data_IF_296063848991
#
_entry.id   IF_296063848991
#
_cell.length_a   1.000
_cell.length_b   1.000
_cell.length_c   1.000
_cell.angle_alpha   90.00
_cell.angle_beta   90.00
_cell.angle_gamma   90.00
#
_symmetry.space_group_name_H-M   'P 1'
#
loop_
_entity.id
_entity.type
_entity.pdbx_description
1 polymer ?
#
# COMPACT_ATOMS: atom_id res chain seq x y z
N UNK A 1 6.66 -3.84 -27.43
CA UNK A 1 6.15 -3.60 -26.31
C UNK A 1 4.73 -3.73 -26.07
N UNK A 2 4.14 -4.20 -24.99
CA UNK A 2 2.85 -3.66 -24.81
C UNK A 2 2.33 -1.97 -24.46
N UNK A 3 1.53 -1.57 -24.76
CA UNK A 3 0.70 -0.34 -24.44
C UNK A 3 1.23 0.01 -22.58
N UNK A 4 0.50 -1.14 -21.98
CA UNK A 4 1.00 -1.22 -20.33
C UNK A 4 2.64 -0.73 -20.42
N UNK A 5 3.25 -1.33 -20.80
CA UNK A 5 4.85 -1.43 -20.12
C UNK A 5 5.43 -0.17 -20.87
N UNK A 6 4.92 0.17 -21.84
CA UNK A 6 5.35 1.26 -22.73
C UNK A 6 5.06 2.74 -21.64
N UNK A 7 3.64 2.76 -21.21
CA UNK A 7 3.17 3.93 -20.68
C UNK A 7 3.67 3.96 -19.22
N UNK A 8 3.69 2.93 -18.68
CA UNK A 8 4.55 2.52 -17.30
C UNK A 8 5.90 3.12 -17.52
N UNK A 9 6.96 2.83 -18.02
CA UNK A 9 8.13 3.45 -18.09
C UNK A 9 8.18 4.67 -18.88
N UNK A 10 7.42 5.52 -19.51
CA UNK A 10 7.14 6.91 -19.42
C UNK A 10 6.51 7.47 -18.05
N UNK A 11 5.68 7.08 -17.40
CA UNK A 11 5.40 7.43 -15.78
C UNK A 11 7.04 7.04 -15.01
N UNK A 12 7.56 6.62 -15.08
CA UNK A 12 8.97 6.07 -14.45
C UNK A 12 9.92 7.32 -14.98
N UNK A 13 10.02 7.94 -16.21
CA UNK A 13 10.59 8.67 -16.64
C UNK A 13 10.12 10.14 -15.77
N UNK A 14 8.78 10.81 -15.69
CA UNK A 14 7.90 11.05 -15.47
C UNK A 14 8.56 11.89 -13.73
N UNK A 15 8.27 10.76 -13.57
CA UNK A 15 8.48 10.55 -11.47
C UNK A 15 10.06 11.08 -11.55
N UNK A 16 10.80 10.58 -12.44
CA UNK A 16 12.26 11.26 -12.02
C UNK A 16 12.76 13.14 -12.18
N UNK A 17 11.86 12.72 -13.41
CA UNK A 17 11.73 14.63 -13.57
C UNK A 17 11.29 15.28 -11.86
N UNK A 18 10.21 14.60 -11.70
CA UNK A 18 10.14 14.99 -10.46
C UNK A 18 10.98 14.95 -9.46
N UNK A 19 12.04 14.02 -9.10
CA UNK A 19 12.65 13.84 -8.57
C UNK A 19 13.32 15.39 -8.46
N UNK A 20 13.62 15.47 -9.50
CA UNK A 20 14.99 16.81 -9.79
C UNK A 20 14.52 17.89 -9.81
N UNK A 21 12.82 17.97 -10.42
CA UNK A 21 12.33 19.30 -10.55
C UNK A 21 10.78 19.23 -10.09
N UNK A 22 10.28 20.14 -9.32
CA UNK A 22 9.18 20.37 -8.59
C UNK A 22 8.04 21.81 -9.40
N UNK A 23 6.69 21.16 -10.27
CA UNK A 23 6.14 22.19 -10.21
C UNK A 23 5.59 22.80 -9.77
N UNK A 24 5.61 24.24 -9.83
CA UNK A 24 5.50 25.04 -8.81
C UNK A 24 4.02 25.01 -8.24
N UNK A 25 2.84 25.41 -9.21
CA UNK A 25 1.60 25.23 -8.91
C UNK A 25 0.95 23.75 -8.33
N UNK A 26 0.96 23.87 -7.30
CA UNK A 26 0.05 22.40 -6.51
C UNK A 26 -1.05 22.23 -7.75
N UNK A 27 -2.07 22.87 -8.11
CA UNK A 27 -2.99 22.62 -8.78
C UNK A 27 -2.98 22.05 -10.19
N UNK A 28 -2.16 22.74 -11.47
CA UNK A 28 -1.52 22.10 -12.11
C UNK A 28 -0.60 20.85 -11.86
N UNK A 29 0.00 20.32 -11.10
CA UNK A 29 0.78 19.13 -10.76
C UNK A 29 -0.47 18.05 -10.18
N UNK A 30 -1.41 18.57 -9.66
CA UNK A 30 -2.48 17.43 -9.44
C UNK A 30 -3.47 16.76 -10.41
N UNK A 31 -3.81 17.79 -11.25
CA UNK A 31 -4.84 17.31 -12.42
C UNK A 31 -3.70 16.92 -13.37
N UNK A 32 -2.33 17.35 -14.01
CA UNK A 32 -1.78 16.52 -15.36
C UNK A 32 -1.44 14.99 -14.25
N UNK A 33 -1.26 14.93 -12.99
CA UNK A 33 -1.48 13.83 -12.18
C UNK A 33 -1.98 12.68 -12.67
N UNK A 34 -3.00 13.32 -12.19
CA UNK A 34 -4.67 12.90 -11.87
C UNK A 34 -4.91 11.91 -13.80
N UNK A 35 -4.70 12.91 -14.09
CA UNK A 35 -4.79 12.73 -16.32
C UNK A 35 -4.15 11.62 -16.45
N UNK A 36 -2.15 11.71 -15.98
CA UNK A 36 -1.30 10.60 -16.24
C UNK A 36 -1.79 9.19 -15.75
N UNK A 37 -1.97 8.90 -14.69
CA UNK A 37 -2.58 7.93 -13.86
C UNK A 37 -4.14 7.23 -14.53
N UNK A 38 -5.06 8.36 -14.33
CA UNK A 38 -6.23 8.02 -15.30
C UNK A 38 -5.88 7.31 -16.03
N UNK A 39 -5.11 7.82 -17.16
CA UNK A 39 -4.79 7.17 -18.66
C UNK A 39 -4.30 5.58 -18.54
N UNK A 40 -3.22 5.86 -17.24
CA UNK A 40 -2.23 4.49 -17.19
C UNK A 40 -3.73 2.96 -16.50
N UNK A 41 -4.44 3.65 -15.84
CA UNK A 41 -5.76 3.12 -15.38
C UNK A 41 -6.26 2.30 -16.55
N UNK A 42 -6.77 3.09 -16.91
CA UNK A 42 -7.39 3.22 -18.52
C UNK A 42 -6.77 1.79 -19.27
N UNK A 43 -5.65 2.35 -19.58
CA UNK A 43 -4.90 1.23 -20.08
C UNK A 43 -4.81 -0.20 -19.81
N UNK A 44 -4.34 -0.05 -18.55
CA UNK A 44 -4.80 -1.66 -17.51
C UNK A 44 -5.55 -2.29 -17.37
N UNK A 45 -6.94 -1.36 -17.55
CA UNK A 45 -8.36 -1.85 -17.59
C UNK A 45 -8.87 -2.26 -18.34
N UNK A 46 -8.49 -2.10 -19.95
CA UNK A 46 -8.87 -2.19 -21.39
C UNK A 46 -7.52 -3.17 -22.52
N UNK A 47 -6.49 -3.52 -21.73
CA UNK A 47 -5.38 -4.19 -22.15
C UNK A 47 -5.76 -5.91 -21.78
N UNK A 48 -6.74 -6.30 -20.68
CA UNK A 48 -7.10 -7.64 -20.28
C UNK A 48 -7.14 -7.76 -19.05
N UNK A 49 -7.46 -8.80 -18.53
CA UNK A 49 -7.71 -9.16 -16.98
C UNK A 49 -6.67 -10.52 -16.98
N UNK A 50 -5.78 -10.17 -15.89
CA UNK A 50 -5.47 -11.42 -15.17
C UNK A 50 -6.32 -12.68 -14.43
N UNK A 51 -6.10 -13.46 -14.33
CA UNK A 51 -6.47 -14.40 -13.44
C UNK A 51 -7.65 -14.31 -12.20
N UNK A 52 -7.15 -13.17 -10.97
CA UNK A 52 -7.59 -13.83 -9.99
C UNK A 52 -8.73 -11.88 -10.15
N UNK A 53 -8.08 -10.70 -10.87
CA UNK A 53 -8.75 -9.59 -11.22
C UNK A 53 -10.09 -10.06 -12.16
N UNK A 54 -10.00 -11.42 -12.81
CA UNK A 54 -11.08 -11.65 -13.55
C UNK A 54 -12.44 -12.52 -12.51
N UNK A 55 -11.62 -12.98 -11.79
CA UNK A 55 -12.53 -13.41 -10.82
C UNK A 55 -13.35 -12.31 -9.99
N UNK A 56 -12.98 -11.86 -9.43
CA UNK A 56 -13.40 -10.30 -8.98
C UNK A 56 -14.57 -9.93 -10.27
N UNK A 57 -14.37 -9.53 -11.19
CA UNK A 57 -15.03 -9.06 -12.72
C UNK A 57 -16.49 -10.37 -12.57
N UNK A 58 -16.03 -11.58 -12.29
CA UNK A 58 -17.13 -12.21 -12.56
C UNK A 58 -17.71 -12.35 -11.14
N UNK A 59 -17.16 -12.08 -10.15
CA UNK A 59 -18.22 -11.96 -8.52
C UNK A 59 -19.02 -10.84 -8.65
N UNK A 60 -18.81 -9.90 -9.38
CA UNK A 60 -19.90 -8.30 -9.72
C UNK A 60 -21.08 -9.12 -10.33
N UNK A 61 -20.70 -9.81 -11.42
CA UNK A 61 -22.11 -10.12 -12.24
C UNK A 61 -23.26 -11.15 -10.60
N UNK A 62 -23.08 -11.74 -10.47
CA UNK A 62 -23.55 -12.74 -9.27
C UNK A 62 -24.09 -11.80 -7.89
N UNK A 63 -25.36 -10.48 -8.17
CA UNK A 63 -25.54 -9.86 -7.36
C UNK A 63 -26.39 -10.48 -5.89
N UNK A 64 -27.11 -11.74 -6.66
CA UNK A 64 -27.95 -12.41 -6.08
C UNK A 64 -27.17 -13.54 -4.61
N UNK A 65 -26.11 -14.01 -5.36
CA UNK A 65 -25.62 -14.53 -4.65
C UNK A 65 -24.99 -14.10 -2.85
N UNK A 66 -24.92 -13.92 -2.43
CA UNK A 66 -24.65 -13.30 -1.08
C UNK A 66 -24.32 -14.70 0.05
N UNK A 67 -23.62 -15.37 -0.31
CA UNK A 67 -22.67 -16.26 0.42
C UNK A 67 -21.68 -15.56 1.35
N UNK A 68 -21.38 -16.46 2.25
CA UNK A 68 -20.62 -15.58 3.80
C UNK A 68 -19.36 -15.51 3.28
N UNK A 69 -18.84 -15.85 2.05
CA UNK A 69 -17.51 -15.62 1.55
C UNK A 69 -17.49 -14.14 1.40
N UNK A 70 -18.45 -13.51 1.02
CA UNK A 70 -18.48 -11.62 0.80
C UNK A 70 -18.76 -11.15 2.12
N UNK A 71 -19.30 -11.63 3.28
CA UNK A 71 -19.19 -11.07 4.66
C UNK A 71 -18.20 -10.58 5.16
N UNK A 72 -17.22 -11.46 4.66
CA UNK A 72 -15.67 -11.28 5.03
C UNK A 72 -14.98 -9.69 4.67
N UNK A 73 -15.50 -9.27 3.57
CA UNK A 73 -14.94 -8.00 3.25
C UNK A 73 -15.85 -7.05 2.58
N UNK A 74 -16.91 -6.78 3.54
CA UNK A 74 -18.01 -6.09 3.23
C UNK A 74 -17.94 -4.46 2.52
N UNK A 75 -17.32 -3.97 3.05
CA UNK A 75 -16.96 -2.54 2.40
C UNK A 75 -16.55 -2.17 0.85
N UNK A 76 -16.00 -3.50 0.52
CA UNK A 76 -15.62 -3.44 -0.76
C UNK A 76 -16.52 -4.10 -1.83
N UNK A 77 -16.83 -4.87 -1.15
CA UNK A 77 -18.50 -6.12 -2.11
C UNK A 77 -19.29 -5.52 -2.25
N UNK A 78 -19.61 -4.80 -0.97
CA UNK A 78 -21.01 -3.90 -1.27
C UNK A 78 -20.96 -2.85 -2.35
N UNK A 79 -20.03 -1.76 -1.90
CA UNK A 79 -19.67 -0.67 -2.79
C UNK A 79 -19.64 -1.52 -3.84
N UNK A 80 -18.92 -2.33 -4.40
CA UNK A 80 -18.40 -2.73 -5.82
C UNK A 80 -19.29 -3.22 -6.66
N UNK A 81 -20.52 -3.54 -6.45
CA UNK A 81 -21.73 -4.43 -6.91
C UNK A 81 -22.55 -3.43 -7.19
N UNK A 82 -22.90 -1.97 -5.50
CA UNK A 82 -23.63 -1.01 -6.13
C UNK A 82 -23.34 0.23 -7.33
N UNK A 83 -21.96 0.10 -7.51
CA UNK A 83 -21.21 0.59 -8.91
C UNK A 83 -21.29 0.08 -10.01
N UNK A 84 -21.23 -1.08 -9.99
CA UNK A 84 -21.75 -1.97 -10.83
C UNK A 84 -23.27 -1.86 -11.48
N UNK A 85 -23.82 -1.98 -10.56
CA UNK A 85 -25.57 -1.70 -10.92
C UNK A 85 -25.65 -0.53 -11.86
N UNK A 86 -24.52 0.43 -11.49
CA UNK A 86 -25.31 1.88 -12.35
C UNK A 86 -23.85 1.60 -13.61
N UNK A 87 -22.79 1.43 -13.43
CA UNK A 87 -22.39 1.60 -14.56
C UNK A 87 -22.65 -0.11 -15.93
N UNK A 88 -23.18 -1.14 -15.62
CA UNK A 88 -22.81 -2.11 -15.83
C UNK A 88 -21.60 -2.77 -16.80
N UNK A 89 -20.56 -2.43 -16.35
CA UNK A 89 -19.16 -2.73 -17.49
C UNK A 89 -18.51 -2.85 -16.17
N UNK A 90 -17.92 -3.91 -15.81
CA UNK A 90 -15.89 -4.20 -14.81
C UNK A 90 -14.95 -2.95 -14.96
N UNK A 91 -15.18 -3.21 -16.31
CA UNK A 91 -13.66 -1.90 -16.38
C UNK A 91 -13.73 -0.42 -16.03
N UNK A 92 -15.58 -0.15 -15.99
CA UNK A 92 -15.87 1.09 -15.68
C UNK A 92 -15.86 0.91 -14.25
N UNK A 93 -16.28 0.14 -13.44
CA UNK A 93 -16.71 -0.05 -12.38
C UNK A 93 -14.89 -0.02 -11.36
N UNK A 94 -14.01 -0.63 -12.05
CA UNK A 94 -12.47 -0.84 -11.73
C UNK A 94 -11.72 0.54 -12.12
N UNK A 95 -12.16 1.56 -12.73
CA UNK A 95 -11.38 2.89 -13.43
C UNK A 95 -12.55 4.07 -12.68
N UNK A 96 -13.53 3.41 -11.59
CA UNK A 96 -13.79 4.34 -10.87
C UNK A 96 -13.42 4.42 -9.60
N UNK A 97 -13.30 3.56 -9.07
CA UNK A 97 -12.69 3.38 -7.82
C UNK A 97 -10.70 3.15 -8.08
N UNK A 98 -10.35 3.12 -9.05
CA UNK A 98 -8.63 3.40 -9.13
C UNK A 98 -9.31 5.50 -9.41
N UNK A 99 -9.53 5.88 -9.92
CA UNK A 99 -10.18 7.48 -9.75
C UNK A 99 -10.49 7.72 -8.55
N UNK A 100 -10.62 6.99 -7.63
CA UNK A 100 -10.88 7.60 -6.12
C UNK A 100 -9.48 7.52 -5.67
N UNK A 101 -8.94 6.36 -5.76
CA UNK A 101 -7.45 6.14 -5.18
C UNK A 101 -6.54 7.11 -5.64
N UNK A 102 -6.54 7.72 -6.86
CA UNK A 102 -5.57 8.87 -7.25
C UNK A 102 -5.99 9.55 -6.56
N UNK A 103 -7.28 10.23 -6.27
CA UNK A 103 -7.84 11.44 -5.57
C UNK A 103 -7.09 11.20 -3.87
N UNK A 104 -7.38 10.13 -3.23
CA UNK A 104 -7.12 10.01 -1.95
C UNK A 104 -5.38 9.72 -1.84
N UNK A 105 -4.96 9.19 -2.83
CA UNK A 105 -3.33 9.37 -2.59
C UNK A 105 -2.21 11.13 -3.28
N UNK A 106 -3.25 11.83 -3.98
CA UNK A 106 -2.83 13.05 -3.94
C UNK A 106 -2.91 13.96 -3.07
N UNK A 107 -4.07 13.16 -2.13
CA UNK A 107 -4.51 14.03 -0.93
C UNK A 107 -3.56 13.61 0.17
N UNK A 108 -3.56 12.81 0.73
CA UNK A 108 -2.54 12.06 1.51
C UNK A 108 -1.08 12.60 1.20
N UNK A 109 -0.81 12.97 -0.04
CA UNK A 109 0.60 13.35 -0.60
C UNK A 109 0.41 15.11 0.22
N UNK A 110 -0.78 15.71 0.26
CA UNK A 110 -0.52 16.77 0.39
C UNK A 110 -0.40 16.51 2.13
N UNK A 111 -1.17 16.51 2.22
CA UNK A 111 -0.73 16.23 4.13
C UNK A 111 0.03 15.94 4.52
N UNK A 112 0.93 14.94 4.40
CA UNK A 112 1.89 14.61 4.37
C UNK A 112 3.55 15.29 4.20
N UNK A 113 2.85 16.17 3.52
CA UNK A 113 3.43 17.38 2.97
C UNK A 113 4.97 17.23 2.20
N UNK A 114 4.18 15.79 1.48
CA UNK A 114 5.39 14.52 0.50
C UNK A 114 5.52 15.47 -0.64
N UNK A 115 6.89 15.17 -0.99
CA UNK A 115 7.87 15.36 -2.51
C UNK A 115 7.03 15.10 -3.68
N UNK A 116 6.75 15.93 -4.75
CA UNK A 116 5.97 15.38 -5.80
C UNK A 116 6.07 14.15 -6.20
N UNK A 117 7.41 13.89 -6.73
CA UNK A 117 7.84 12.12 -6.63
C UNK A 117 6.83 11.10 -6.07
N UNK A 118 6.08 11.23 -5.06
CA UNK A 118 5.86 10.73 -3.90
C UNK A 118 4.75 9.87 -4.80
N UNK A 119 3.29 9.81 -5.51
CA UNK A 119 2.37 9.27 -5.89
C UNK A 119 3.28 8.39 -6.84
N UNK A 120 3.90 9.01 -7.92
CA UNK A 120 4.80 8.00 -8.48
C UNK A 120 5.49 7.38 -8.18
N UNK A 121 6.21 7.08 -6.98
CA UNK A 121 6.67 6.15 -6.40
C UNK A 121 5.85 5.19 -5.89
N UNK A 122 4.59 5.34 -5.20
CA UNK A 122 3.36 4.65 -4.42
C UNK A 122 2.96 3.89 -5.95
N UNK A 123 2.63 4.51 -7.39
CA UNK A 123 1.53 3.50 -8.04
C UNK A 123 2.12 2.51 -8.74
N UNK A 124 4.07 3.07 -9.03
CA UNK A 124 4.73 2.57 -9.81
C UNK A 124 5.51 1.27 -8.82
N UNK A 125 5.68 1.12 -7.72
CA UNK A 125 6.08 0.41 -6.63
C UNK A 125 5.37 -0.84 -6.96
N UNK A 126 6.20 -2.11 -6.89
CA UNK A 126 5.57 -3.62 -7.44
C UNK A 126 4.52 -3.70 -6.36
N UNK A 127 4.65 -3.71 -5.09
CA UNK A 127 3.54 -3.84 -4.64
C UNK A 127 2.14 -3.26 -4.88
N UNK A 128 2.22 -1.94 -5.87
CA UNK A 128 0.87 -1.19 -5.84
C UNK A 128 0.45 -1.93 -7.36
N UNK A 129 1.26 -2.24 -7.98
CA UNK A 129 1.02 -2.72 -9.90
C UNK A 129 0.71 -4.42 -9.70
N UNK A 130 1.00 -5.33 -8.73
CA UNK A 130 0.65 -6.49 -8.47
C UNK A 130 -0.65 -6.32 -7.75
N UNK A 131 -0.63 -5.35 -6.23
CA UNK A 131 -2.10 -5.28 -6.40
C UNK A 131 -3.40 -4.33 -7.21
N UNK A 132 -3.49 -3.81 -8.54
CA UNK A 132 -3.74 -3.35 -8.95
C UNK A 132 -4.39 -4.35 -9.93
N UNK A 133 -3.15 -5.51 -10.78
CA UNK A 133 -3.61 -6.16 -11.65
C UNK A 133 -3.89 -7.25 -10.94
N UNK A 134 -3.52 -8.16 -9.98
CA UNK A 134 -4.03 -9.31 -9.16
C UNK A 134 -4.81 -9.14 -7.76
N UNK A 135 -4.30 -8.42 -6.48
CA UNK A 135 -4.98 -8.46 -5.46
C UNK A 135 -5.68 -6.92 -5.31
N UNK A 136 -6.70 -6.70 -6.04
CA UNK A 136 -7.11 -5.61 -6.14
C UNK A 136 -7.59 -5.19 -4.61
N UNK A 137 -8.35 -5.59 -4.41
CA UNK A 137 -9.01 -5.58 -2.68
C UNK A 137 -7.83 -4.96 -1.78
N UNK A 138 -6.87 -5.55 -1.90
CA UNK A 138 -5.67 -4.65 -0.50
C UNK A 138 -5.10 -3.80 -1.54
N UNK A 139 -5.21 -3.35 -2.57
CA UNK A 139 -4.44 -2.41 -3.00
C UNK A 139 -5.23 -1.38 -2.97
N UNK A 140 -6.80 -1.22 -2.95
CA UNK A 140 -7.80 -0.26 -2.34
C UNK A 140 -7.72 0.13 -1.02
N UNK A 141 -7.49 -1.22 -0.38
CA UNK A 141 -6.97 -1.03 1.22
C UNK A 141 -5.26 -0.57 1.41
N UNK A 142 -4.87 -0.59 0.51
CA UNK A 142 -3.31 0.52 0.71
C UNK A 142 -3.67 1.39 0.64
N UNK A 143 -4.37 2.34 -0.38
CA UNK A 143 -4.61 3.36 -0.79
C UNK A 143 -5.31 3.97 0.68
N UNK A 144 -7.08 3.72 1.17
CA UNK A 144 -7.47 3.91 2.09
C UNK A 144 -7.01 3.99 3.28
N UNK A 145 -5.86 3.43 3.52
CA UNK A 145 -4.68 2.88 4.71
C UNK A 145 -3.94 4.52 4.99
N UNK A 146 -3.09 4.90 4.03
CA UNK A 146 -2.26 5.80 3.43
C UNK A 146 -3.01 7.01 3.88
N UNK A 147 -4.29 7.20 3.08
CA UNK A 147 -5.12 7.88 3.15
C UNK A 147 -5.04 8.32 4.61
N UNK A 148 -6.11 7.90 5.37
CA UNK A 148 -6.35 7.90 7.04
C UNK A 148 -5.41 8.08 7.89
N UNK A 149 -4.03 7.42 7.21
CA UNK A 149 -3.17 7.47 8.17
C UNK A 149 -2.70 8.55 8.34
N UNK A 150 -2.49 9.72 7.19
CA UNK A 150 -2.45 10.94 6.88
C UNK A 150 -2.94 11.84 7.52
N UNK A 151 -4.51 11.47 7.56
CA UNK A 151 -5.68 12.79 8.53
C UNK A 151 -5.39 12.42 9.99
N UNK A 152 -5.23 10.97 10.72
CA UNK A 152 -4.84 10.73 11.93
C UNK A 152 -3.42 11.32 12.29
N UNK A 153 -2.33 10.92 11.65
CA UNK A 153 -1.34 11.87 12.02
C UNK A 153 -1.19 13.34 11.79
N UNK A 154 -1.47 14.00 11.05
CA UNK A 154 -1.09 15.52 10.41
C UNK A 154 -2.21 15.90 11.41
N UNK A 155 -3.52 16.09 11.45
CA UNK A 155 -4.43 16.56 12.46
C UNK A 155 -5.08 15.91 13.77
N UNK A 156 -5.02 16.79 14.68
CA UNK A 156 -5.35 16.02 16.01
C UNK A 156 -7.02 15.08 15.32
N UNK A 157 -7.21 13.72 16.23
CA UNK A 157 -7.91 12.91 15.58
C UNK A 157 -8.82 12.14 16.95
N UNK A 158 -9.88 12.20 17.69
CA UNK A 158 -10.39 11.27 18.11
C UNK A 158 -10.23 10.23 18.15
N UNK A 159 -10.26 9.03 19.45
CA UNK A 159 -9.84 7.94 19.54
C UNK A 159 -11.35 7.36 18.44
N UNK A 160 -12.52 7.92 18.86
CA UNK A 160 -13.71 7.42 17.65
C UNK A 160 -13.59 7.49 16.43
N UNK A 161 -12.79 8.15 15.68
CA UNK A 161 -12.49 8.49 14.67
C UNK A 161 -11.51 7.84 14.06
N UNK A 162 -10.46 7.05 14.44
CA UNK A 162 -9.77 6.57 14.49
C UNK A 162 -9.93 4.95 14.35
N UNK A 163 -10.64 4.66 15.28
CA UNK A 163 -11.40 3.37 15.53
C UNK A 163 -12.34 3.21 14.12
N UNK A 164 -12.78 3.93 13.60
CA UNK A 164 -13.94 4.07 12.44
C UNK A 164 -13.08 3.92 10.97
N UNK A 165 -12.15 5.19 11.36
CA UNK A 165 -11.41 4.84 10.19
C UNK A 165 -10.35 3.37 9.71
N UNK A 166 -9.73 2.72 11.05
CA UNK A 166 -9.45 1.23 11.36
C UNK A 166 -10.64 0.22 10.72
N UNK A 167 -11.69 0.70 11.04
CA UNK A 167 -12.79 -0.36 10.99
C UNK A 167 -12.92 -0.55 9.48
N UNK A 168 -12.98 0.64 8.63
CA UNK A 168 -13.39 0.86 6.70
C UNK A 168 -12.16 -0.43 6.65
N UNK A 169 -10.88 0.37 6.96
CA UNK A 169 -10.07 -0.41 6.25
C UNK A 169 -9.83 -1.94 6.59
N UNK A 170 -10.26 -2.61 7.27
CA UNK A 170 -10.34 -3.88 7.73
C UNK A 170 -11.41 -4.38 7.21
N UNK A 171 -12.53 -3.58 6.82
CA UNK A 171 -13.79 -4.11 5.90
C UNK A 171 -13.51 -4.28 5.08
N UNK A 172 -12.63 -3.54 4.09
CA UNK A 172 -12.04 -3.45 2.81
C UNK A 172 -10.99 -4.50 2.35
N UNK A 173 -10.07 -4.47 3.60
CA UNK A 173 -9.27 -6.22 3.59
C UNK A 173 -8.91 -6.86 4.67
N UNK A 174 -9.10 -7.76 5.20
CA UNK A 174 -8.81 -8.46 6.44
C UNK A 174 -7.16 -8.28 7.07
N UNK A 175 -6.14 -8.33 5.91
CA UNK A 175 -4.65 -8.38 6.39
C UNK A 175 -4.76 -6.69 6.96
N UNK A 176 -5.31 -6.12 6.82
CA UNK A 176 -4.98 -4.43 7.16
C UNK A 176 -5.47 -4.53 9.16
N UNK A 177 -6.26 -5.84 9.17
CA UNK A 177 -6.21 -5.51 10.98
C UNK A 177 -4.45 -5.82 11.29
N UNK A 178 -4.12 -6.37 11.18
CA UNK A 178 -2.97 -6.59 11.97
C UNK A 178 -2.01 -5.26 11.49
N UNK A 179 -2.50 -3.96 10.91
CA UNK A 179 -1.55 -2.84 11.12
C UNK A 179 -2.17 -2.01 12.17
N UNK A 180 -3.32 -2.27 12.34
CA UNK A 180 -3.98 -1.34 13.41
C UNK A 180 -3.36 -0.25 13.78
N UNK A 181 -2.86 -1.45 15.10
CA UNK A 181 -2.22 -0.46 15.74
C UNK A 181 -1.04 1.02 15.56
N UNK A 182 -1.09 0.95 14.50
CA UNK A 182 -0.06 2.25 13.37
C UNK A 182 -1.43 3.15 14.18
N UNK A 183 -2.68 3.43 13.82
CA UNK A 183 -3.24 4.49 13.75
C UNK A 183 -3.36 5.11 15.69
N UNK A 184 -3.20 4.56 16.32
CA UNK A 184 -2.52 5.20 17.24
C UNK A 184 -0.95 5.65 17.82
N UNK A 185 -0.15 5.95 16.99
CA UNK A 185 0.65 6.37 16.74
C UNK A 185 0.96 7.85 17.44
N UNK A 186 0.03 8.51 17.24
CA UNK A 186 0.10 10.35 17.61
C UNK A 186 0.84 10.83 18.98
N UNK A 187 2.06 11.66 18.67
CA UNK A 187 2.67 11.60 19.57
C UNK A 187 1.83 13.03 21.01
N UNK A 188 0.59 13.32 20.43
CA UNK A 188 -0.37 14.25 21.27
C UNK A 188 -1.08 13.91 22.16
N UNK A 189 -0.77 12.08 21.93
CA UNK A 189 -1.92 11.33 22.72
C UNK A 189 -1.46 11.17 24.09
N UNK A 190 -2.21 10.98 25.07
CA UNK A 190 -2.11 10.44 26.55
C UNK A 190 -1.30 9.99 26.64
N UNK A 191 -0.79 9.46 27.85
CA UNK A 191 0.06 8.04 28.54
C UNK A 191 -0.66 6.74 27.90
N UNK A 192 -1.97 7.07 28.39
CA UNK A 192 -3.32 5.76 28.62
C UNK A 192 -3.06 4.96 26.77
N UNK A 193 -2.74 5.72 26.10
CA UNK A 193 -3.06 5.31 25.08
C UNK A 193 -1.90 4.59 24.26
N UNK A 194 -0.81 4.70 24.66
CA UNK A 194 0.73 4.09 24.12
C UNK A 194 0.74 2.44 24.85
N UNK A 195 -0.22 2.06 26.12
CA UNK A 195 -0.40 1.21 26.89
C UNK A 195 -1.31 -0.01 25.61
N UNK A 196 -2.29 0.85 24.92
CA UNK A 196 -3.23 0.20 24.24
C UNK A 196 -2.57 -0.18 23.00
N UNK A 197 -1.79 0.27 22.37
CA UNK A 197 -1.07 0.24 21.39
C UNK A 197 -0.13 -1.10 21.38
N UNK A 198 0.88 -1.03 22.28
CA UNK A 198 1.68 -2.61 22.99
C UNK A 198 0.84 -3.35 22.97
N UNK A 199 -0.25 -3.41 23.84
CA UNK A 199 -1.48 -4.38 23.93
C UNK A 199 -1.96 -4.87 22.39
N UNK A 200 -2.29 -4.00 21.71
CA UNK A 200 -2.34 -4.63 20.42
C UNK A 200 -1.69 -4.90 19.37
N UNK A 201 -0.17 -4.96 19.69
CA UNK A 201 0.65 -5.38 18.74
C UNK A 201 1.01 -6.65 19.28
N UNK A 202 1.10 -6.62 21.23
CA UNK A 202 1.30 -7.78 21.67
C UNK A 202 -0.14 -9.04 20.82
N UNK A 203 -1.64 -8.70 21.26
CA UNK A 203 -2.43 -8.61 21.13
C UNK A 203 -2.84 -9.56 19.67
N UNK A 204 -1.92 -8.73 18.44
CA UNK A 204 -1.77 -9.61 17.42
C UNK A 204 -1.12 -10.75 17.25
N UNK A 205 0.10 -10.50 17.65
CA UNK A 205 1.42 -11.76 17.81
C UNK A 205 0.69 -12.97 18.05
N UNK A 206 0.22 -12.92 19.18
CA UNK A 206 -0.37 -14.31 20.11
C UNK A 206 -1.57 -14.62 19.50
N UNK A 207 -2.76 -13.69 18.87
CA UNK A 207 -3.79 -14.32 17.95
C UNK A 207 -3.60 -15.06 16.65
N UNK A 208 -2.28 -14.52 16.38
CA UNK A 208 -2.77 -14.81 14.61
C UNK A 208 -2.44 -16.38 14.61
N UNK A 209 -1.47 -17.35 15.48
CA UNK A 209 -1.19 -18.29 15.58
C UNK A 209 -2.49 -19.02 15.86
N UNK A 210 -3.29 -18.15 16.76
CA UNK A 210 -4.41 -19.17 17.07
C UNK A 210 -5.56 -18.75 15.78
N UNK A 211 -5.64 -17.68 15.57
CA UNK A 211 -6.44 -17.69 14.11
C UNK A 211 -6.48 -18.53 12.67
N UNK A 212 -5.01 -19.08 13.00
CA UNK A 212 -4.44 -19.71 11.67
C UNK A 212 -4.77 -21.41 12.20
N UNK A 213 -4.94 -22.02 13.43
CA UNK A 213 -4.95 -23.29 13.81
C UNK A 213 -5.88 -23.93 12.86
N UNK A 214 -6.91 -23.15 12.18
CA UNK A 214 -8.00 -23.57 11.54
C UNK A 214 -8.21 -23.12 10.06
N UNK A 215 -6.87 -23.15 9.59
CA UNK A 215 -7.20 -23.05 8.09
C UNK A 215 -5.76 -23.84 7.37
N UNK A 216 -5.57 -24.82 6.54
CA UNK A 216 -4.73 -25.55 5.76
C UNK A 216 -3.79 -24.81 5.00
N UNK A 217 -2.73 -25.48 4.95
CA UNK A 217 -1.50 -25.02 4.53
C UNK A 217 -1.62 -25.19 2.91
N UNK A 218 -1.75 -24.40 2.15
CA UNK A 218 -1.71 -24.45 0.61
C UNK A 218 -0.44 -23.42 0.12
N UNK A 219 0.64 -24.42 0.02
CA UNK A 219 1.32 -23.49 -1.14
C UNK A 219 1.51 -23.16 -2.37
N UNK A 220 1.18 -22.11 -2.36
CA UNK A 220 1.22 -21.47 -4.21
C UNK A 220 2.23 -20.21 -4.40
N UNK A 221 2.96 -20.72 -4.85
CA UNK A 221 3.42 -19.23 -5.89
C UNK A 221 5.16 -19.24 -5.90
N UNK A 222 6.01 -18.94 -6.89
CA UNK A 222 7.48 -19.09 -7.41
C UNK A 222 8.31 -17.65 -6.81
N UNK A 223 7.47 -17.11 -5.64
CA UNK A 223 8.78 -15.67 -5.30
C UNK A 223 8.68 -16.03 -4.11
N UNK A 224 9.46 -16.84 -3.22
CA UNK A 224 10.08 -16.21 -1.68
C UNK A 224 9.77 -15.21 -1.05
N UNK A 225 8.72 -16.00 0.11
CA UNK A 225 8.31 -15.24 1.26
C UNK A 225 9.83 -13.90 1.99
N UNK A 226 10.72 -14.73 1.90
CA UNK A 226 11.87 -14.22 2.49
C UNK A 226 12.49 -13.37 1.79
N UNK A 227 11.92 -13.52 0.26
CA UNK A 227 12.53 -11.53 -0.05
C UNK A 227 12.18 -10.41 0.47
N UNK A 228 10.78 -10.76 0.67
CA UNK A 228 10.43 -9.39 1.64
C UNK A 228 10.92 -9.26 2.99
N UNK A 229 11.32 -10.09 3.55
CA UNK A 229 12.34 -9.90 4.82
C UNK A 229 13.43 -9.34 4.34
N UNK A 230 14.43 -9.92 3.42
CA UNK A 230 15.42 -8.82 2.86
C UNK A 230 15.19 -7.42 2.99
N UNK A 231 14.02 -7.19 1.98
CA UNK A 231 13.88 -5.89 1.51
C UNK A 231 13.66 -5.07 2.72
N UNK A 232 12.85 -5.53 3.84
CA UNK A 232 12.40 -5.00 4.65
C UNK A 232 13.62 -4.38 5.92
N UNK A 233 14.31 -5.56 6.39
CA UNK A 233 15.76 -5.17 6.51
C UNK A 233 16.73 -4.31 5.84
N UNK A 234 16.90 -4.32 4.35
CA UNK A 234 17.96 -3.31 3.76
C UNK A 234 17.06 -1.89 3.98
N UNK A 235 15.78 -1.87 4.27
CA UNK A 235 15.04 -0.35 4.46
C UNK A 235 15.38 -0.04 5.78
N UNK A 236 15.56 -1.04 7.23
CA UNK A 236 16.13 -0.83 8.54
C UNK A 236 17.49 -0.27 8.28
N UNK A 237 18.21 -1.32 7.68
CA UNK A 237 19.61 -0.45 7.63
C UNK A 237 19.53 1.07 7.03
N UNK A 238 19.12 1.09 5.50
CA UNK A 238 19.05 2.42 4.98
C UNK A 238 18.63 3.49 6.18
N UNK A 239 17.55 3.57 6.97
CA UNK A 239 17.26 4.36 7.79
C UNK A 239 18.30 4.51 9.10
N UNK A 240 18.61 3.11 9.77
CA UNK A 240 19.91 3.38 10.66
C UNK A 240 20.87 4.58 10.20
N UNK A 241 21.40 3.73 8.96
CA UNK A 241 22.42 4.93 8.60
C UNK A 241 22.11 6.38 8.27
N UNK A 242 20.83 6.50 7.64
CA UNK A 242 20.44 7.40 7.33
C UNK A 242 20.45 8.70 8.82
N UNK A 243 19.91 8.10 9.50
CA UNK A 243 19.55 8.41 11.61
C UNK A 243 21.37 8.48 11.72
N UNK A 244 22.57 7.81 11.17
CA UNK A 244 23.77 8.16 12.14
C UNK A 244 24.25 6.96 12.80
N UNK A 245 22.91 6.07 13.06
CA UNK A 245 22.80 4.74 14.31
C UNK A 245 22.46 5.87 15.45
N UNK A 246 21.94 7.13 16.01
CA UNK A 246 21.79 7.80 16.56
C UNK A 246 19.98 7.84 16.46
N UNK A 247 19.70 6.78 17.59
CA UNK A 247 18.08 6.51 18.27
C UNK A 247 17.62 7.81 19.02
N UNK A 248 16.92 8.93 18.27
CA UNK A 248 16.53 10.26 18.88
C UNK A 248 15.06 9.62 19.53
N UNK A 249 14.34 10.33 20.33
CA UNK A 249 13.28 9.81 20.81
C UNK A 249 12.47 10.07 20.05
N UNK A 250 12.33 10.98 18.91
CA UNK A 250 11.15 10.96 18.16
C UNK A 250 11.32 9.85 17.20
N UNK A 251 12.20 9.18 16.88
CA UNK A 251 11.96 8.04 15.79
C UNK A 251 12.28 6.31 16.23
N UNK A 252 11.85 6.41 17.76
CA UNK A 252 11.54 5.60 18.51
C UNK A 252 9.80 4.50 18.12
N UNK A 253 9.05 5.17 17.81
CA UNK A 253 8.29 4.69 17.15
C UNK A 253 8.00 4.35 16.00
N UNK A 254 9.17 4.43 15.12
CA UNK A 254 9.85 3.96 13.68
C UNK A 254 9.99 2.92 13.66
N UNK A 255 11.04 2.57 14.67
CA UNK A 255 11.76 1.91 14.44
C UNK A 255 10.84 0.56 15.59
N UNK A 256 9.73 0.60 16.49
CA UNK A 256 9.01 -0.02 17.23
C UNK A 256 8.23 -0.96 15.84
N UNK A 257 8.16 -0.01 14.95
CA UNK A 257 6.60 -0.74 14.02
C UNK A 257 7.78 -1.49 13.19
N UNK A 258 9.01 -0.74 12.57
CA UNK A 258 10.18 -1.77 11.81
C UNK A 258 10.41 -3.52 12.65
N UNK A 259 10.18 -3.20 14.00
CA UNK A 259 10.70 -4.23 14.60
C UNK A 259 9.36 -5.39 14.61
N UNK A 260 8.03 -4.55 14.64
CA UNK A 260 6.75 -5.18 15.06
C UNK A 260 6.55 -6.01 13.12
N UNK A 261 6.99 -5.40 12.44
CA UNK A 261 6.60 -5.49 11.24
C UNK A 261 7.87 -7.04 10.63
N UNK A 262 9.12 -6.88 11.41
CA UNK A 262 10.08 -7.77 10.44
C UNK A 262 9.12 -9.35 11.52
N UNK A 263 9.22 -9.09 13.15
CA UNK A 263 8.49 -10.30 13.81
C UNK A 263 7.27 -10.56 12.92
N UNK A 264 6.34 -9.76 13.03
CA UNK A 264 4.88 -10.17 12.21
C UNK A 264 5.69 -10.68 10.88
N UNK A 265 6.37 -10.46 10.08
CA UNK A 265 7.02 -10.95 8.83
C UNK A 265 6.98 -12.38 9.06
N UNK A 266 8.02 -12.75 9.92
CA UNK A 266 8.99 -13.94 10.04
C UNK A 266 7.72 -14.94 10.80
N UNK A 267 6.93 -14.42 11.86
CA UNK A 267 5.68 -15.24 12.32
C UNK A 267 4.74 -15.99 10.92
N UNK A 268 4.65 -15.09 10.15
CA UNK A 268 3.81 -15.49 9.18
C UNK A 268 4.12 -15.96 7.93
N UNK A 269 4.93 -16.48 7.92
CA UNK A 269 6.47 -17.40 7.02
C UNK A 269 6.10 -18.14 7.66
N UNK A 270 6.22 -18.43 8.80
CA UNK A 270 6.41 -19.62 9.60
C UNK A 270 4.88 -20.39 9.44
N UNK A 271 3.61 -19.40 9.99
CA UNK A 271 2.36 -20.12 10.25
C UNK A 271 1.46 -19.75 9.09
N UNK A 272 1.74 -19.16 8.49
CA UNK A 272 -0.14 -19.00 7.79
C UNK A 272 0.41 -19.04 6.25
N UNK A 273 1.30 -19.96 5.85
CA UNK A 273 1.74 -20.04 4.07
C UNK A 273 2.12 -19.05 3.36
N UNK A 274 2.88 -19.48 2.26
CA UNK A 274 3.23 -18.41 1.35
C UNK A 274 2.62 -17.28 0.71
N UNK A 275 1.25 -17.92 0.12
CA UNK A 275 0.48 -16.12 -0.33
C UNK A 275 -0.05 -15.58 0.31
N UNK A 276 0.16 -16.07 1.61
CA UNK A 276 -0.83 -14.97 2.61
C UNK A 276 0.48 -13.80 3.01
N UNK A 277 1.80 -14.56 3.45
CA UNK A 277 2.75 -13.76 4.17
C UNK A 277 3.33 -12.70 2.81
N UNK A 278 3.48 -13.36 1.74
CA UNK A 278 3.69 -12.43 0.40
C UNK A 278 2.56 -10.94 1.06
N UNK A 279 1.07 -11.37 1.14
CA UNK A 279 0.14 -10.05 1.13
C UNK A 279 0.83 -9.31 2.69
N UNK A 280 1.25 -9.98 3.53
CA UNK A 280 1.70 -9.21 4.60
C UNK A 280 2.72 -8.20 4.14
N UNK A 281 3.89 -8.99 3.85
CA UNK A 281 4.98 -8.51 3.09
C UNK A 281 4.78 -7.12 1.98
N UNK A 282 3.87 -7.07 1.14
CA UNK A 282 3.84 -6.20 0.09
C UNK A 282 2.88 -4.78 0.86
N UNK A 283 2.53 -5.17 1.78
CA UNK A 283 1.42 -4.35 2.76
C UNK A 283 2.76 -3.61 3.87
N UNK A 284 3.64 -4.47 4.71
CA UNK A 284 4.70 -3.72 5.12
C UNK A 284 5.21 -2.89 3.87
N UNK A 285 5.89 -3.55 2.87
CA UNK A 285 6.72 -2.42 2.08
C UNK A 285 6.07 -1.41 1.67
N UNK A 286 4.71 -1.00 1.55
CA UNK A 286 3.88 0.19 1.03
C UNK A 286 3.94 1.05 2.33
N UNK A 287 3.83 0.65 3.38
CA UNK A 287 3.54 1.66 4.67
C UNK A 287 4.98 1.62 4.79
N UNK A 288 6.34 1.03 4.65
CA UNK A 288 7.32 1.36 4.65
C UNK A 288 7.29 3.07 3.63
N UNK A 289 7.45 3.09 2.93
CA UNK A 289 7.69 3.83 1.64
C UNK A 289 7.61 5.18 2.57
N UNK A 290 6.18 5.43 3.68
CA UNK A 290 6.44 7.14 4.51
C UNK A 290 7.24 7.00 5.04
N UNK A 291 8.05 6.77 5.99
CA UNK A 291 9.17 6.94 6.64
C UNK A 291 10.51 7.49 5.87
N UNK A 292 10.44 6.28 4.50
CA UNK A 292 11.44 6.03 3.68
C UNK A 292 11.80 7.44 2.91
N UNK A 293 10.47 7.91 2.47
CA UNK A 293 10.52 9.37 2.01
C UNK A 293 10.68 10.45 2.41
N UNK A 294 10.48 10.38 3.88
CA UNK A 294 10.63 11.35 5.11
C UNK A 294 12.09 11.90 5.15
N UNK A 295 12.51 10.68 5.07
CA UNK A 295 14.20 10.47 5.93
C UNK A 295 15.00 11.07 4.60
N UNK A 296 14.37 10.50 3.19
CA UNK A 296 15.25 10.88 2.39
C UNK A 296 15.44 12.68 1.97
N UNK A 297 14.21 13.04 2.09
CA UNK A 297 13.65 14.46 2.41
C UNK A 297 14.16 15.54 3.43
N UNK A 298 14.60 14.57 4.37
CA UNK A 298 14.85 15.25 5.37
C UNK A 298 16.65 15.38 6.15
N UNK A 299 17.34 14.00 5.46
CA UNK A 299 18.32 13.91 6.31
C UNK A 299 19.62 13.98 5.41
N UNK A 300 19.25 14.16 3.62
CA UNK A 300 20.15 14.04 2.76
C UNK A 300 20.71 15.70 2.07
N UNK A 301 21.53 15.98 2.08
CA UNK A 301 22.16 17.30 1.87
C UNK A 301 21.47 17.53 0.06
N UNK A 302 21.96 16.46 -0.38
CA UNK A 302 21.54 16.31 -1.90
C UNK A 302 20.56 15.60 -2.23
N UNK A 303 19.36 16.45 -2.28
CA UNK A 303 18.08 15.52 -2.28
C UNK A 303 17.79 15.19 -3.43
N UNK A 304 18.02 15.86 -4.67
CA UNK A 304 17.49 15.33 -5.88
C UNK A 304 18.33 14.47 -6.24
N UNK A 305 19.65 13.95 -6.01
CA UNK A 305 20.54 12.57 -6.13
C UNK A 305 19.52 11.68 -5.64
N UNK A 306 19.44 11.45 -3.98
CA UNK A 306 19.02 10.99 -3.26
C UNK A 306 17.50 10.52 -3.90
N UNK A 307 16.23 11.45 -3.66
CA UNK A 307 15.77 11.07 -4.34
C UNK A 307 15.13 10.33 -5.38
N UNK A 308 16.37 10.38 -6.39
CA UNK A 308 16.32 10.22 -8.20
C UNK A 308 16.95 8.54 -7.40
N UNK A 309 17.86 7.86 -6.70
CA UNK A 309 18.38 6.71 -6.62
C UNK A 309 17.53 5.93 -6.14
N UNK A 310 16.97 6.44 -5.03
CA UNK A 310 15.67 6.03 -4.05
C UNK A 310 14.59 5.36 -4.42
N UNK A 311 14.39 6.56 -5.70
CA UNK A 311 13.12 6.59 -6.68
C UNK A 311 13.64 5.10 -7.87
N UNK A 312 14.77 4.85 -8.41
CA UNK A 312 15.04 3.66 -9.07
C UNK A 312 15.13 2.39 -8.53
N UNK A 313 15.56 2.67 -7.25
CA UNK A 313 16.13 0.89 -6.70
C UNK A 313 14.49 0.74 -5.97
N UNK A 314 13.57 1.32 -5.94
CA UNK A 314 12.29 1.05 -5.01
C UNK A 314 11.31 0.67 -6.73
N UNK A 315 11.41 1.30 -7.26
CA UNK A 315 10.94 1.38 -8.74
C UNK A 315 11.07 -0.17 -9.86
N UNK A 316 12.38 -0.51 -10.04
CA UNK A 316 13.42 -1.24 -10.90
C UNK A 316 12.56 -2.76 -10.38
N UNK A 317 12.54 -3.40 -8.81
CA UNK A 317 12.10 -4.60 -9.17
C UNK A 317 10.74 -5.08 -9.63
N UNK A 318 9.43 -4.33 -10.14
CA UNK A 318 8.33 -4.18 -11.05
C UNK A 318 9.30 -4.63 -12.37
N UNK A 319 10.26 -4.13 -12.56
CA UNK A 319 10.69 -4.90 -13.98
C UNK A 319 11.82 -5.40 -13.90
N UNK A 320 12.17 -5.98 -13.08
CA UNK A 320 13.15 -7.18 -12.52
C UNK A 320 12.40 -8.54 -12.41
N UNK A 321 11.66 -8.29 -11.46
CA UNK A 321 10.48 -9.72 -10.97
C UNK A 321 9.62 -9.84 -12.21
N UNK A 322 10.19 -10.73 -12.40
CA UNK A 322 9.16 -12.14 -13.97
C UNK A 322 7.28 -11.68 -14.01
N UNK A 323 7.35 -11.98 -12.15
CA UNK A 323 5.81 -11.77 -11.94
C UNK A 323 5.30 -10.56 -11.89
N UNK A 324 6.11 -10.06 -11.55
CA UNK A 324 5.34 -8.22 -11.87
C UNK A 324 5.29 -7.69 -13.24
N UNK A 325 6.45 -7.93 -14.11
CA UNK A 325 6.53 -7.58 -15.51
C UNK A 325 5.86 -8.53 -16.20
N UNK A 326 5.55 -9.30 -16.36
CA UNK A 326 4.27 -10.15 -17.07
C UNK A 326 3.11 -9.43 -16.71
N UNK A 327 2.58 -8.76 -15.47
CA UNK A 327 1.56 -8.21 -15.66
C UNK A 327 1.28 -6.54 -16.55
N UNK A 328 3.04 -6.58 -16.76
CA UNK A 328 2.80 -5.35 -17.93
C UNK A 328 3.20 -5.52 -19.49
N UNK A 329 3.11 -6.82 -19.55
CA UNK A 329 3.54 -7.19 -21.08
C UNK A 329 2.25 -8.01 -21.32
N UNK A 330 0.96 -7.78 -20.63
CA UNK A 330 -0.56 -7.89 -21.37
C UNK A 330 -0.84 -7.13 -22.02
#
# INVERSE_FOLDING_TARGET
MTYELTYYIFLIVIGLLLCIKEIKSTSLYNIITFTLFFIFAAITRYSGFDIDINTYAKSLHYIDNFSAYYLREPVYWISSRYIYLITQSYETTFLFYDSIAIILILYARKNFSFPQYFPYLFFLFFPSVMGLNNVYRQYLTYVLFIFFLSITLTKPSSLIKRSLFSLIVILTHNVAALFIPIFFINRKIPSKYRIIRIILYIGILIGLPIALATKSNVNTGYVDSELYIFAIFCFLIFILISHKFLLRHKDVILYTFFVYSLILLIMSIDLVGSAQSKRIGMFILILLLIPLTKVVDTHFKQKNIARSIIYIILVMPTLIFSSSRMMLLT
#
